data_IF_964002605563
#
_entry.id   IF_964002605563
#
_cell.length_a   1.000
_cell.length_b   1.000
_cell.length_c   1.000
_cell.angle_alpha   90.00
_cell.angle_beta   90.00
_cell.angle_gamma   90.00
#
_symmetry.space_group_name_H-M   'P 1'
#
loop_
_entity.id
_entity.type
_entity.pdbx_description
1 polymer ?
#
# COMPACT_ATOMS: atom_id res chain seq x y z
N UNK A 1 -8.43 -17.79 -8.92
CA UNK A 1 -8.51 -16.29 -8.56
C UNK A 1 -8.37 -16.05 -7.26
N UNK A 2 -7.04 -15.33 -6.91
CA UNK A 2 -6.67 -14.93 -5.50
C UNK A 2 -7.18 -13.47 -5.58
N UNK A 3 -8.06 -13.27 -4.65
CA UNK A 3 -8.35 -12.34 -4.27
C UNK A 3 -7.33 -11.08 -3.50
N UNK A 4 -6.92 -10.54 -4.69
CA UNK A 4 -5.89 -9.72 -5.03
C UNK A 4 -6.68 -8.62 -4.15
N UNK A 5 -5.69 -8.07 -2.99
CA UNK A 5 -6.28 -7.28 -1.73
C UNK A 5 -4.81 -6.06 -1.48
N UNK A 6 -5.47 -5.10 -0.77
CA UNK A 6 -4.44 -3.92 -0.53
C UNK A 6 -3.63 -4.87 0.19
N UNK A 7 -1.79 -4.03 0.35
CA UNK A 7 -0.99 -5.12 1.34
C UNK A 7 -1.57 -4.58 2.62
N UNK A 8 -1.80 -5.39 3.46
CA UNK A 8 -2.63 -4.59 4.51
C UNK A 8 -1.33 -4.45 5.63
N UNK A 9 -0.31 -5.15 5.35
CA UNK A 9 0.91 -4.87 6.82
C UNK A 9 1.53 -4.27 6.43
N UNK A 10 1.56 -3.47 5.17
CA UNK A 10 2.74 -2.47 5.12
C UNK A 10 1.73 -0.89 5.91
N UNK A 11 0.03 -1.04 5.62
CA UNK A 11 -1.03 -0.28 5.93
C UNK A 11 -0.77 -0.22 7.33
N UNK A 12 -0.30 -0.88 8.06
CA UNK A 12 -0.81 -1.08 9.66
C UNK A 12 0.64 -1.12 10.08
N UNK A 13 1.59 -1.15 9.70
CA UNK A 13 2.77 -0.95 9.79
C UNK A 13 3.01 0.58 9.97
N UNK A 14 2.65 1.27 8.81
CA UNK A 14 2.79 2.73 8.63
C UNK A 14 1.73 3.03 9.67
N UNK A 15 0.50 3.06 9.85
CA UNK A 15 -0.50 3.35 11.07
C UNK A 15 -0.39 3.76 12.45
N UNK A 16 0.40 2.44 12.95
CA UNK A 16 0.68 2.16 14.15
C UNK A 16 2.32 3.11 14.23
N UNK A 17 3.26 3.61 13.34
CA UNK A 17 4.50 4.45 13.49
C UNK A 17 3.81 5.63 13.52
N UNK A 18 2.84 6.01 12.93
CA UNK A 18 2.22 7.05 13.09
C UNK A 18 0.69 7.31 14.23
N UNK A 19 1.08 6.33 15.31
CA UNK A 19 0.08 5.86 16.34
C UNK A 19 -1.65 6.25 16.19
N UNK A 20 -1.87 5.73 14.93
CA UNK A 20 -3.43 5.32 14.48
C UNK A 20 -3.72 3.86 14.19
N UNK A 21 -5.05 3.66 14.60
CA UNK A 21 -5.29 2.38 14.04
C UNK A 21 -5.92 2.68 12.90
N UNK A 22 -5.51 2.06 11.55
CA UNK A 22 -5.24 2.10 10.20
C UNK A 22 -6.93 1.77 9.99
N UNK A 23 -7.75 1.58 10.54
CA UNK A 23 -9.79 1.45 10.10
C UNK A 23 -10.20 2.57 10.37
N UNK A 24 -9.60 3.27 10.93
CA UNK A 24 -10.12 4.47 10.65
C UNK A 24 -9.20 5.72 10.22
N UNK A 25 -7.99 5.49 9.87
CA UNK A 25 -7.83 6.54 8.93
C UNK A 25 -7.41 6.17 7.34
N UNK A 26 -8.04 4.58 6.50
CA UNK A 26 -7.75 4.02 5.72
C UNK A 26 -8.63 4.36 4.68
N UNK A 27 -8.41 4.82 3.56
CA UNK A 27 -8.95 5.09 2.12
C UNK A 27 -8.69 4.44 0.91
N UNK A 28 -9.83 3.51 0.64
CA UNK A 28 -9.58 2.20 -0.16
C UNK A 28 -10.15 2.88 -1.71
N UNK A 29 -10.91 3.87 -1.69
CA UNK A 29 -11.29 4.35 -2.79
C UNK A 29 -11.68 5.90 -2.82
N UNK A 30 -11.51 6.63 -4.28
CA UNK A 30 -11.45 7.72 -3.82
C UNK A 30 -12.10 8.11 -5.66
N UNK A 31 -13.40 8.18 -5.92
CA UNK A 31 -14.53 7.83 -7.24
C UNK A 31 -15.24 9.38 -7.15
N UNK A 32 -14.65 9.73 -8.65
CA UNK A 32 -15.86 11.15 -9.32
C UNK A 32 -14.89 12.50 -8.24
N UNK A 33 -15.71 13.97 -7.91
CA UNK A 33 -15.23 14.74 -7.19
C UNK A 33 -15.24 14.03 -5.48
N UNK A 34 -13.80 13.91 -4.98
CA UNK A 34 -13.79 13.83 -3.62
C UNK A 34 -13.51 14.99 -3.05
N UNK A 35 -12.96 16.02 -3.38
CA UNK A 35 -12.51 17.27 -3.13
C UNK A 35 -10.72 17.11 -2.34
N UNK A 36 -10.49 17.58 -1.28
CA UNK A 36 -9.10 17.86 -1.01
C UNK A 36 -9.23 16.52 -0.12
N UNK A 37 -7.87 16.22 -0.03
CA UNK A 37 -7.24 15.00 1.18
C UNK A 37 -7.34 15.49 2.32
N UNK A 38 -8.04 14.56 2.98
CA UNK A 38 -8.01 14.76 4.85
C UNK A 38 -6.80 14.01 5.31
N UNK A 39 -6.11 15.30 6.17
CA UNK A 39 -4.68 14.97 6.81
C UNK A 39 -4.66 13.79 7.49
N UNK A 40 -3.38 13.04 7.73
CA UNK A 40 -3.39 11.95 8.16
C UNK A 40 -4.21 10.60 7.96
N UNK A 41 -4.83 10.61 6.52
CA UNK A 41 -5.74 9.60 5.88
C UNK A 41 -4.11 8.77 5.05
N UNK A 42 -4.49 7.42 5.15
CA UNK A 42 -3.69 6.36 4.41
C UNK A 42 -4.48 5.97 2.94
N UNK A 43 -4.32 6.05 2.10
CA UNK A 43 -4.92 6.47 0.64
C UNK A 43 -3.87 4.86 0.29
N UNK A 44 -5.26 3.76 -0.32
CA UNK A 44 -5.19 2.74 -1.01
C UNK A 44 -5.32 2.84 -2.37
N UNK A 45 -3.71 2.74 -2.96
CA UNK A 45 -4.53 1.92 -4.46
C UNK A 45 -4.19 0.77 -4.80
N UNK A 46 -4.94 -0.08 -6.18
CA UNK A 46 -4.51 -1.48 -5.97
C UNK A 46 -4.58 -1.16 -7.63
N UNK A 47 -3.66 -1.70 -8.15
CA UNK A 47 -3.49 -2.10 -9.49
C UNK A 47 -3.61 -3.23 -10.16
N UNK A 48 -4.15 -3.90 -11.09
CA UNK A 48 -4.07 -5.40 -11.37
C UNK A 48 -3.81 -5.06 -12.52
N UNK A 49 -2.87 -6.04 -12.79
CA UNK A 49 -2.03 -5.87 -14.43
C UNK A 49 -1.65 -7.05 -15.04
N UNK A 50 -2.17 -8.13 -15.99
CA UNK A 50 -1.25 -9.02 -16.74
C UNK A 50 -0.54 -9.89 -15.34
N UNK A 51 0.69 -10.44 -15.67
CA UNK A 51 1.32 -11.38 -15.42
C UNK A 51 2.30 -11.06 -13.86
N UNK A 52 2.21 -10.06 -13.45
CA UNK A 52 2.60 -9.16 -12.38
C UNK A 52 2.30 -10.51 -10.79
N UNK A 53 3.63 -10.82 -10.47
CA UNK A 53 3.33 -11.94 -9.33
C UNK A 53 2.87 -10.75 -7.74
N UNK A 54 3.43 -9.96 -8.07
CA UNK A 54 3.13 -9.09 -6.54
C UNK A 54 4.49 -7.79 -6.29
N UNK A 55 3.17 -6.34 -6.54
CA UNK A 55 3.80 -5.38 -6.45
C UNK A 55 3.42 -4.34 -5.64
N UNK A 56 4.25 -3.82 -4.41
CA UNK A 56 3.62 -3.07 -3.48
C UNK A 56 4.65 -1.59 -2.52
N UNK A 57 4.07 -0.68 -2.93
CA UNK A 57 4.96 0.69 -2.96
C UNK A 57 3.85 1.29 -1.71
N UNK A 58 4.83 1.34 -0.71
CA UNK A 58 4.79 2.86 0.04
C UNK A 58 5.02 4.23 -0.34
N UNK A 59 4.61 5.04 -0.24
CA UNK A 59 5.31 6.53 -1.08
C UNK A 59 4.24 7.23 0.00
N UNK A 60 5.56 8.05 0.60
CA UNK A 60 5.29 9.07 1.09
C UNK A 60 5.85 10.80 0.78
N UNK A 61 4.78 11.29 0.49
CA UNK A 61 5.16 12.65 -0.49
C UNK A 61 4.61 13.87 0.14
N UNK A 62 5.37 15.03 0.00
CA UNK A 62 4.85 16.16 0.23
C UNK A 62 5.55 17.25 -0.79
N UNK A 63 5.47 18.74 -0.06
CA UNK A 63 5.72 19.70 -1.62
C UNK A 63 7.25 19.56 -1.78
N UNK A 64 7.54 18.99 -3.40
CA UNK A 64 9.09 19.16 -3.54
C UNK A 64 9.35 17.63 -3.81
N UNK A 65 9.07 16.65 -3.07
CA UNK A 65 9.50 16.02 -2.50
C UNK A 65 9.21 14.38 -2.01
N UNK A 66 9.64 13.24 -2.81
CA UNK A 66 8.72 11.70 -2.84
C UNK A 66 9.75 10.80 -2.40
N UNK A 67 9.36 10.49 -1.21
CA UNK A 67 10.19 8.94 -0.56
C UNK A 67 9.15 7.66 -0.97
N UNK A 68 10.07 6.58 -1.79
CA UNK A 68 9.04 5.42 -2.33
C UNK A 68 9.97 4.31 -1.59
N UNK A 69 9.50 3.33 -0.78
CA UNK A 69 9.78 2.02 -0.25
C UNK A 69 8.60 1.32 -1.48
N UNK A 70 9.57 0.22 -2.15
CA UNK A 70 9.05 -0.75 -3.11
C UNK A 70 9.86 -2.15 -2.75
N UNK A 71 8.55 -2.99 -3.02
CA UNK A 71 9.04 -4.14 -2.78
C UNK A 71 8.61 -4.88 -3.97
N UNK A 72 9.05 -6.05 -5.54
CA UNK A 72 8.98 -6.66 -6.13
C UNK A 72 8.84 -7.36 -6.12
N UNK A 73 8.37 -8.57 -6.13
CA UNK A 73 8.80 -10.21 -6.54
C UNK A 73 8.53 -10.19 -7.69
N UNK A 74 9.80 -10.87 -7.91
CA UNK A 74 10.12 -11.40 -9.58
C UNK A 74 9.67 -12.97 -9.31
N UNK A 75 9.22 -13.90 -8.51
CA UNK A 75 9.07 -14.92 -8.57
C UNK A 75 8.54 -15.48 -7.15
N UNK A 76 7.19 -16.40 -7.22
CA UNK A 76 6.73 -16.72 -6.19
C UNK A 76 7.65 -17.69 -5.22
N UNK A 77 8.63 -17.94 -5.76
CA UNK A 77 9.55 -19.12 -4.99
C UNK A 77 10.13 -18.37 -3.78
N UNK A 78 10.39 -16.72 -4.08
CA UNK A 78 11.39 -15.73 -2.97
C UNK A 78 10.92 -16.20 -1.74
N UNK A 79 9.38 -15.98 -1.20
CA UNK A 79 9.08 -16.25 -0.16
C UNK A 79 9.55 -17.66 0.61
N UNK A 80 9.68 -18.72 -0.23
CA UNK A 80 10.44 -19.80 0.42
C UNK A 80 11.56 -20.14 0.97
N UNK A 81 12.66 -19.00 0.55
CA UNK A 81 14.00 -19.22 0.76
C UNK A 81 13.94 -18.47 1.94
N UNK A 82 13.33 -17.71 2.32
CA UNK A 82 13.26 -16.90 4.02
C UNK A 82 12.53 -16.80 4.93
N UNK A 83 12.12 -18.48 4.29
CA UNK A 83 10.97 -19.13 5.47
C UNK A 83 11.40 -20.28 6.64
N UNK A 84 12.78 -20.13 6.35
CA UNK A 84 13.58 -21.59 7.32
C UNK A 84 14.65 -20.60 8.53
#
# INVERSE_FOLDING_TARGET
MRRQAPHWQMGEAIAHALDKDLKDCAVYSREGHTGERVPGTIGFATVRAGDIVGEHTAMFADIGERLEITHKASSRYEHLLTAR
#
